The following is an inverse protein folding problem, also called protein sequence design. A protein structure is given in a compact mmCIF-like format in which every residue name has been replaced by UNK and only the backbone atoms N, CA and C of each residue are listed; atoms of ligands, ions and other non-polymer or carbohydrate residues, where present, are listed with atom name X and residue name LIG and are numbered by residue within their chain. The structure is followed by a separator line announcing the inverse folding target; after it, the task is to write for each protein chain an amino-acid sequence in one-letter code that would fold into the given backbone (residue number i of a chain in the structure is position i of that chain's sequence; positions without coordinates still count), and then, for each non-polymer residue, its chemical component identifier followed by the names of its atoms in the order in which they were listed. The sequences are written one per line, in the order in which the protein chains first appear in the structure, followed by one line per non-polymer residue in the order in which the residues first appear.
data_IF_161114293216
#
_entry.id   IF_161114293216
#
_cell.length_a   1.000
_cell.length_b   1.000
_cell.length_c   1.000
_cell.angle_alpha   90.00
_cell.angle_beta   90.00
_cell.angle_gamma   90.00
#
_symmetry.space_group_name_H-M   'P 1'
#
loop_
_entity.id
_entity.type
_entity.pdbx_description
1 polymer ?
#
# COMPACT_ATOMS: atom_id res chain seq x y z
N UNK A 1 34.65 -2.49 -0.42
CA UNK A 1 34.57 -0.99 -0.87
C UNK A 1 33.19 -1.49 -1.85
N UNK A 2 31.80 -2.32 -2.12
CA UNK A 2 31.22 -2.44 -3.45
C UNK A 2 31.37 -1.09 -4.16
N UNK A 3 31.32 -0.70 -5.05
CA UNK A 3 31.41 0.24 -6.24
C UNK A 3 29.66 0.73 -6.45
N UNK A 4 30.06 1.38 -6.28
CA UNK A 4 27.48 2.02 -6.78
C UNK A 4 28.34 1.93 -8.12
N UNK A 5 28.14 1.20 -9.12
CA UNK A 5 28.13 1.94 -10.52
C UNK A 5 26.49 2.32 -11.27
N UNK A 6 26.75 3.53 -11.96
CA UNK A 6 25.80 4.14 -12.46
C UNK A 6 24.16 3.27 -12.48
N UNK A 7 24.52 2.07 -13.51
CA UNK A 7 23.74 1.15 -13.58
C UNK A 7 22.57 0.99 -12.25
N UNK A 8 23.29 0.28 -11.25
CA UNK A 8 22.75 -0.34 -9.95
C UNK A 8 22.35 1.27 -9.58
N UNK A 9 22.25 2.13 -9.35
CA UNK A 9 21.39 3.00 -8.84
C UNK A 9 20.41 3.60 -9.75
N UNK A 10 20.63 2.97 -11.12
CA UNK A 10 19.43 3.26 -12.13
C UNK A 10 18.45 2.13 -11.84
N UNK A 11 18.85 1.04 -11.32
CA UNK A 11 17.96 -0.61 -11.43
C UNK A 11 17.23 -0.47 -9.98
N UNK A 12 18.15 0.46 -8.96
CA UNK A 12 17.57 0.34 -7.35
C UNK A 12 16.55 1.73 -8.14
N UNK A 13 16.30 2.69 -8.63
CA UNK A 13 15.14 3.83 -8.46
C UNK A 13 14.07 2.95 -9.30
N UNK A 14 14.44 2.22 -10.41
CA UNK A 14 13.50 1.83 -11.26
C UNK A 14 12.62 0.52 -10.45
N UNK A 15 13.48 -0.05 -9.18
CA UNK A 15 12.26 -0.92 -8.39
C UNK A 15 11.64 0.29 -7.75
N UNK A 16 12.16 0.97 -7.23
CA UNK A 16 11.46 1.98 -6.31
C UNK A 16 10.21 2.67 -7.04
N UNK A 17 10.42 2.74 -8.24
CA UNK A 17 9.17 3.06 -9.08
C UNK A 17 8.33 2.12 -9.55
N UNK A 18 8.63 1.05 -9.43
CA UNK A 18 7.81 -0.06 -9.82
C UNK A 18 6.88 -0.63 -8.25
N UNK A 19 7.24 -0.28 -7.20
CA UNK A 19 6.78 -0.98 -6.08
C UNK A 19 5.91 0.43 -5.69
N UNK A 20 6.43 1.47 -5.93
CA UNK A 20 5.08 2.63 -5.98
C UNK A 20 4.27 3.02 -7.02
N UNK A 21 4.38 2.30 -8.44
CA UNK A 21 3.14 2.30 -8.81
C UNK A 21 2.58 1.20 -8.35
N UNK A 22 3.13 -0.02 -8.06
CA UNK A 22 2.59 -1.36 -7.53
C UNK A 22 1.72 -0.57 -6.39
N UNK A 23 1.52 -0.25 -5.35
CA UNK A 23 1.11 0.92 -4.11
C UNK A 23 -0.17 1.64 -4.85
N UNK A 24 0.37 2.67 -5.66
CA UNK A 24 -1.17 3.34 -6.18
C UNK A 24 -1.88 2.67 -6.94
N UNK A 25 -1.59 1.24 -7.60
CA UNK A 25 -2.74 0.83 -8.34
C UNK A 25 -3.62 -0.37 -7.13
N UNK A 26 -2.72 -0.70 -6.00
CA UNK A 26 -3.72 -1.05 -5.06
C UNK A 26 -4.40 -0.30 -4.50
N UNK A 27 -4.13 0.66 -4.06
CA UNK A 27 -5.25 2.07 -3.64
C UNK A 27 -6.18 2.22 -4.53
N UNK A 28 -5.73 2.47 -6.11
CA UNK A 28 -6.84 2.38 -6.71
C UNK A 28 -8.02 1.38 -6.62
N UNK A 29 -7.26 -0.08 -6.61
CA UNK A 29 -8.57 -1.07 -6.70
C UNK A 29 -9.22 -0.98 -5.25
N UNK A 30 -8.89 0.04 -4.12
CA UNK A 30 -10.36 0.17 -3.04
C UNK A 30 -11.42 0.38 -3.48
N UNK A 31 -11.23 1.69 -4.70
CA UNK A 31 -12.07 2.24 -5.19
C UNK A 31 -13.54 1.53 -5.96
N UNK A 32 -12.89 0.05 -6.54
CA UNK A 32 -13.39 -0.81 -7.76
C UNK A 32 -13.77 -2.31 -6.71
N UNK A 33 -13.52 -2.57 -5.41
CA UNK A 33 -13.76 -3.30 -4.69
C UNK A 33 -15.36 -3.25 -3.89
N UNK A 34 -16.14 -4.67 -4.63
CA UNK A 34 -17.23 -4.71 -4.34
C UNK A 34 -18.10 -5.09 -3.12
N UNK A 35 -17.12 -6.23 -2.64
CA UNK A 35 -17.89 -6.70 -1.35
C UNK A 35 -16.64 -6.25 -0.51
N UNK A 36 -17.09 -6.61 1.10
CA UNK A 36 -16.20 -7.13 2.42
C UNK A 36 -15.60 -7.93 2.24
N UNK A 37 -15.73 -8.67 1.53
CA UNK A 37 -14.50 -10.00 1.57
C UNK A 37 -13.39 -9.59 0.58
N UNK A 38 -13.83 -9.14 -0.57
CA UNK A 38 -12.93 -8.72 -1.59
C UNK A 38 -11.94 -7.16 -0.83
N UNK A 39 -12.50 -6.85 -0.02
CA UNK A 39 -11.99 -5.90 1.10
C UNK A 39 -11.02 -6.62 1.99
N UNK A 40 -11.20 -6.97 2.56
CA UNK A 40 -10.73 -7.59 3.94
C UNK A 40 -9.61 -8.89 2.95
N UNK A 41 -9.54 -8.92 1.38
CA UNK A 41 -8.49 -10.01 0.68
C UNK A 41 -7.65 -9.08 0.34
N UNK A 42 -7.66 -7.39 -0.02
CA UNK A 42 -7.10 -6.57 -0.37
C UNK A 42 -6.37 -5.83 0.89
N UNK A 43 -6.97 -6.16 1.63
CA UNK A 43 -5.96 -5.38 3.05
C UNK A 43 -4.71 -5.77 3.13
N UNK A 44 -4.74 -6.97 3.73
CA UNK A 44 -3.02 -7.13 3.95
C UNK A 44 -2.00 -7.37 3.16
N UNK A 45 -2.50 -7.44 1.53
CA UNK A 45 -1.08 -7.17 0.52
C UNK A 45 -1.11 -5.59 0.63
N UNK A 46 -1.85 -5.04 0.43
CA UNK A 46 -1.68 -3.38 0.98
C UNK A 46 -1.33 -3.37 1.76
N UNK A 47 -0.99 -3.50 3.35
CA UNK A 47 -0.84 -3.14 4.54
C UNK A 47 0.61 -3.01 4.06
N UNK A 48 1.15 -4.17 3.85
CA UNK A 48 2.28 -4.98 3.43
C UNK A 48 3.50 -4.35 2.70
N UNK A 49 3.03 -3.69 1.42
CA UNK A 49 3.44 -2.81 0.44
C UNK A 49 3.48 -1.54 1.22
N UNK A 50 2.63 -0.84 2.11
CA UNK A 50 2.73 0.14 2.97
C UNK A 50 3.82 0.43 3.80
N UNK A 51 4.09 -1.02 4.59
CA UNK A 51 5.03 -1.19 5.68
C UNK A 51 6.32 -1.08 4.58
N UNK A 52 6.38 -1.58 3.58
CA UNK A 52 7.83 -1.86 2.60
C UNK A 52 8.24 -0.67 2.82
N UNK A 53 7.26 0.15 1.90
CA UNK A 53 7.72 1.64 1.16
C UNK A 53 8.04 2.68 2.61
N UNK A 54 7.69 2.53 3.86
CA UNK A 54 7.54 3.48 5.21
C UNK A 54 8.98 2.86 5.83
N UNK A 55 9.79 3.80 6.62
CA UNK A 55 9.57 5.70 5.76
C UNK A 55 10.09 6.42 5.03
N UNK A 56 11.20 5.55 3.65
CA UNK A 56 11.55 5.41 2.82
C UNK A 56 10.97 6.61 1.89
N UNK A 57 9.83 5.86 1.65
CA UNK A 57 8.71 6.69 0.07
C UNK A 57 8.04 7.32 0.83
N UNK A 58 7.18 7.10 2.37
CA UNK A 58 5.87 7.13 2.75
C UNK A 58 6.96 7.63 3.75
N UNK A 59 5.96 9.05 4.56
CA UNK A 59 6.33 8.63 6.28
C UNK A 59 5.59 7.97 6.96
N UNK A 60 5.78 7.85 7.85
CA UNK A 60 5.35 7.26 9.36
C UNK A 60 3.77 7.72 9.40
N UNK A 61 3.58 8.79 9.56
CA UNK A 61 2.77 9.45 9.86
C UNK A 61 1.24 9.41 8.59
N UNK A 62 1.29 9.71 7.13
CA UNK A 62 1.15 8.88 6.20
C UNK A 62 1.15 7.81 6.15
N UNK A 63 1.68 6.82 6.31
CA UNK A 63 1.38 5.48 6.37
C UNK A 63 0.53 4.96 7.54
N UNK A 64 0.44 5.29 8.71
CA UNK A 64 -0.87 5.39 10.02
C UNK A 64 -2.03 6.44 9.87
N UNK A 65 -1.74 6.87 8.77
CA UNK A 65 -3.37 7.53 8.52
C UNK A 65 -3.88 6.73 7.67
N UNK A 66 -3.28 6.00 6.33
CA UNK A 66 -3.58 5.57 5.76
C UNK A 66 -4.61 4.03 5.93
N UNK A 67 -3.37 3.37 7.26
CA UNK A 67 -3.31 2.22 8.07
C UNK A 67 -5.16 2.65 8.77
N UNK A 68 -5.05 3.18 9.38
CA UNK A 68 -6.36 4.02 9.68
C UNK A 68 -7.67 3.99 9.03
N UNK A 69 -7.54 4.95 7.84
CA UNK A 69 -8.52 5.00 6.34
C UNK A 69 -9.23 3.22 6.14
N UNK A 70 -8.14 2.11 5.76
CA UNK A 70 -8.39 1.02 5.59
C UNK A 70 -9.00 0.35 6.54
N UNK A 71 -8.88 0.61 8.08
CA UNK A 71 -9.40 -0.36 9.00
C UNK A 71 -11.09 0.64 9.33
N UNK A 72 -11.24 1.93 8.67
CA UNK A 72 -12.57 2.69 8.82
C UNK A 72 -13.17 2.60 7.84
N UNK A 73 -12.89 2.04 6.48
CA UNK A 73 -13.41 1.70 5.73
C UNK A 73 -14.23 0.11 5.79
N UNK A 74 -13.63 -0.86 6.27
CA UNK A 74 -13.97 -2.17 6.89
C UNK A 74 -14.83 -2.23 7.91
N UNK A 75 -14.35 -1.08 8.72
CA UNK A 75 -15.37 -0.72 9.78
C UNK A 75 -17.01 -0.23 9.20
N UNK A 76 -16.77 0.38 8.38
CA UNK A 76 -18.09 0.90 7.60
C UNK A 76 -18.89 0.01 7.12
N UNK A 77 -17.94 -0.97 5.98
CA UNK A 77 -18.64 -1.89 5.50
C UNK A 77 -19.32 -3.32 6.56
N UNK A 78 -18.80 -3.73 7.21
CA UNK A 78 -18.91 -4.24 8.79
C UNK A 78 -20.81 -3.70 9.25
N UNK A 79 -20.23 -2.33 9.47
CA UNK A 79 -21.63 -1.60 10.30
C UNK A 79 -22.59 -1.84 9.20
N UNK A 80 -22.45 -1.44 8.28
CA UNK A 80 -23.83 -1.69 6.90
C UNK A 80 -24.24 -2.52 6.57
N UNK A 81 -23.48 -3.92 6.46
CA UNK A 81 -24.11 -5.31 6.88
C UNK A 81 -24.46 -5.33 7.65
N UNK A 82 -24.82 -5.04 8.83
CA UNK A 82 -24.98 -5.74 10.00
C UNK A 82 -24.17 -6.55 10.67
N UNK A 83 -23.49 -6.87 10.60
CA UNK A 83 -22.32 -7.34 11.26
C UNK A 83 -21.68 -6.55 12.16
#
# INVERSE_FOLDING_TARGET
MTEITPDSMTAFEQTRVADLAAFYRALAALSETPTLDDLLALEPPLRGRLEALSPSLISETEAQALSRLLQGMIDSCVKALGH
#
